data_IF_655784295266
#
_entry.id   IF_655784295266
#
_cell.length_a   1.000
_cell.length_b   1.000
_cell.length_c   1.000
_cell.angle_alpha   90.00
_cell.angle_beta   90.00
_cell.angle_gamma   90.00
#
_symmetry.space_group_name_H-M   'P 1'
#
loop_
_entity.id
_entity.type
_entity.pdbx_description
1 polymer ?
#
# COMPACT_ATOMS: atom_id res chain seq x y z
N UNK A 1 -9.90 -3.58 74.12
CA UNK A 1 -10.13 -3.53 72.90
C UNK A 1 -9.10 -4.71 72.10
N UNK A 2 -10.27 -5.35 71.67
CA UNK A 2 -10.01 -6.61 70.81
C UNK A 2 -9.16 -6.47 68.82
N UNK A 3 -8.16 -6.40 68.75
CA UNK A 3 -7.94 -6.50 67.52
C UNK A 3 -8.52 -7.41 66.31
N UNK A 4 -8.96 -6.89 65.53
CA UNK A 4 -9.59 -7.71 64.79
C UNK A 4 -8.33 -8.03 63.69
N UNK A 5 -7.45 -9.25 63.58
CA UNK A 5 -6.58 -9.33 62.73
C UNK A 5 -6.90 -9.79 61.57
N UNK A 6 -7.18 -9.01 60.88
CA UNK A 6 -7.51 -9.52 59.52
C UNK A 6 -6.21 -10.60 58.10
N UNK A 7 -6.80 -11.81 58.38
CA UNK A 7 -6.35 -12.73 57.48
C UNK A 7 -6.11 -12.52 56.24
N UNK A 8 -4.86 -12.21 55.73
CA UNK A 8 -4.69 -11.86 54.27
C UNK A 8 -4.60 -13.96 53.69
N UNK A 9 -5.75 -14.18 52.92
CA UNK A 9 -5.46 -15.53 52.05
C UNK A 9 -4.65 -15.01 51.09
N UNK A 10 -3.33 -15.93 51.42
CA UNK A 10 -2.70 -16.05 50.09
C UNK A 10 -3.11 -17.23 49.20
N UNK A 11 -2.82 -16.65 47.82
CA UNK A 11 -3.76 -17.50 46.83
C UNK A 11 -2.29 -19.12 46.66
N UNK A 12 -3.27 -19.77 46.55
CA UNK A 12 -2.62 -22.09 46.60
C UNK A 12 -1.24 -21.46 44.97
N UNK A 13 -0.73 -22.41 45.26
CA UNK A 13 -0.07 -22.57 44.11
C UNK A 13 -0.92 -23.23 42.61
N UNK A 14 -1.87 -24.00 43.38
CA UNK A 14 -2.82 -24.60 42.55
C UNK A 14 -4.21 -23.19 41.92
N UNK A 15 -3.92 -22.30 42.40
CA UNK A 15 -5.11 -21.54 41.65
C UNK A 15 -4.30 -21.34 40.96
N UNK A 16 -3.18 -20.45 41.46
CA UNK A 16 -2.35 -19.85 40.70
C UNK A 16 -1.91 -21.19 38.86
N UNK A 17 -1.53 -22.06 39.12
CA UNK A 17 -1.51 -23.13 38.17
C UNK A 17 -2.79 -23.02 37.37
N UNK A 18 -3.81 -23.32 37.69
CA UNK A 18 -5.27 -22.64 37.01
C UNK A 18 -5.14 -22.16 36.16
N UNK A 19 -5.38 -20.74 37.22
CA UNK A 19 -5.31 -19.46 35.66
C UNK A 19 -3.92 -19.47 35.07
N UNK A 20 -3.22 -19.85 35.17
CA UNK A 20 -1.95 -20.04 33.90
C UNK A 20 -2.46 -20.83 32.67
N UNK A 21 -3.45 -21.94 33.10
CA UNK A 21 -4.03 -23.16 31.90
C UNK A 21 -5.22 -22.44 31.51
N UNK A 22 -5.81 -21.40 31.66
CA UNK A 22 -7.15 -20.65 31.20
C UNK A 22 -6.27 -19.47 29.91
N UNK A 23 -5.46 -18.82 30.96
CA UNK A 23 -4.43 -17.38 30.02
C UNK A 23 -4.11 -18.28 28.52
N UNK A 24 -3.95 -19.50 28.73
CA UNK A 24 -2.73 -20.30 27.97
C UNK A 24 -3.76 -20.79 26.45
N UNK A 25 -4.79 -21.36 26.93
CA UNK A 25 -5.64 -21.21 26.25
C UNK A 25 -6.50 -20.57 25.28
N UNK A 26 -6.82 -18.97 26.47
CA UNK A 26 -7.12 -17.77 25.84
C UNK A 26 -6.13 -17.37 24.99
N UNK A 27 -4.97 -17.11 25.11
CA UNK A 27 -3.89 -16.85 24.37
C UNK A 27 -3.84 -17.55 23.05
N UNK A 28 -3.65 -18.61 22.85
CA UNK A 28 -4.07 -19.84 21.69
C UNK A 28 -5.15 -19.36 20.90
N UNK A 29 -6.34 -19.28 21.17
CA UNK A 29 -7.36 -19.20 20.45
C UNK A 29 -7.15 -17.48 19.66
N UNK A 30 -6.82 -16.00 20.50
CA UNK A 30 -6.53 -15.05 20.44
C UNK A 30 -5.35 -14.85 19.03
N UNK A 31 -4.20 -15.91 19.08
CA UNK A 31 -3.44 -15.38 18.36
C UNK A 31 -3.54 -16.37 16.77
N UNK A 32 -4.44 -17.37 17.23
CA UNK A 32 -4.92 -18.26 15.64
C UNK A 32 -6.12 -16.83 14.75
N UNK A 33 -6.77 -16.47 16.22
CA UNK A 33 -7.83 -15.62 14.91
C UNK A 33 -7.35 -14.04 14.49
N UNK A 34 -6.46 -13.99 15.23
CA UNK A 34 -5.56 -12.20 14.96
C UNK A 34 -5.08 -12.51 13.72
N UNK A 35 -4.03 -13.11 13.20
CA UNK A 35 -3.59 -13.84 12.20
C UNK A 35 -5.16 -13.29 10.71
N UNK A 36 -5.65 -14.11 10.53
CA UNK A 36 -6.65 -13.86 10.02
C UNK A 36 -7.19 -12.72 9.84
N UNK A 37 -7.52 -11.77 10.33
CA UNK A 37 -8.02 -10.82 10.50
C UNK A 37 -7.03 -9.24 10.17
N UNK A 38 -5.74 -10.35 10.38
CA UNK A 38 -4.51 -9.01 9.29
C UNK A 38 -4.46 -9.10 8.08
N UNK A 39 -4.72 -10.45 7.61
CA UNK A 39 -4.74 -10.83 6.25
C UNK A 39 -5.73 -10.51 5.55
N UNK A 40 -6.93 -9.93 6.18
CA UNK A 40 -8.23 -10.22 5.42
C UNK A 40 -7.99 -7.99 5.24
N UNK A 41 -7.37 -7.55 6.34
CA UNK A 41 -7.25 -6.10 6.48
C UNK A 41 -6.30 -5.67 5.32
N UNK A 42 -5.28 -6.41 4.89
CA UNK A 42 -4.31 -6.26 3.97
C UNK A 42 -5.42 -6.26 2.59
N UNK A 43 -5.94 -7.34 2.18
CA UNK A 43 -6.86 -7.99 1.41
C UNK A 43 -7.67 -6.81 0.93
N UNK A 44 -8.28 -6.19 1.91
CA UNK A 44 -9.68 -4.78 1.55
C UNK A 44 -8.58 -3.46 1.74
N UNK A 45 -7.28 -3.75 2.08
CA UNK A 45 -6.41 -2.50 1.65
C UNK A 45 -6.40 -2.38 0.45
N UNK A 46 -5.46 -3.28 -0.42
CA UNK A 46 -5.27 -3.53 -1.38
C UNK A 46 -6.32 -2.83 -2.43
N UNK A 47 -7.70 -3.66 -2.61
CA UNK A 47 -8.57 -3.41 -2.48
C UNK A 47 -9.12 -1.94 -3.00
N UNK A 48 -9.08 -0.90 -2.02
CA UNK A 48 -9.49 0.43 -1.78
C UNK A 48 -7.92 1.13 -2.15
N UNK A 49 -6.79 0.60 -2.38
CA UNK A 49 -6.08 1.24 -3.28
C UNK A 49 -5.92 1.26 -4.32
N UNK A 50 -6.15 0.13 -5.31
CA UNK A 50 -6.74 -0.23 -6.75
C UNK A 50 -7.85 0.48 -6.82
N UNK A 51 -9.22 0.99 -6.19
CA UNK A 51 -10.05 1.78 -6.34
C UNK A 51 -10.03 2.79 -6.69
N UNK A 52 -9.35 3.22 -5.72
CA UNK A 52 -8.50 4.37 -5.89
C UNK A 52 -7.82 5.00 -6.67
N UNK A 53 -6.69 4.41 -7.15
CA UNK A 53 -5.83 4.56 -8.49
C UNK A 53 -6.98 4.56 -9.38
N UNK A 54 -7.76 3.21 -9.53
CA UNK A 54 -8.84 3.59 -10.87
C UNK A 54 -9.50 4.81 -10.96
N UNK A 55 -10.15 5.59 -10.05
CA UNK A 55 -10.74 6.67 -9.90
C UNK A 55 -9.44 7.64 -10.43
N UNK A 56 -8.66 7.61 -10.13
CA UNK A 56 -7.61 8.79 -10.27
C UNK A 56 -7.26 8.72 -11.77
N UNK A 57 -6.97 7.35 -12.43
CA UNK A 57 -7.06 7.35 -14.00
C UNK A 57 -7.77 8.00 -14.79
N UNK A 58 -9.23 7.73 -14.21
CA UNK A 58 -10.34 8.12 -14.81
C UNK A 58 -10.74 9.86 -14.89
N UNK A 59 -10.38 10.24 -13.80
CA UNK A 59 -9.78 11.94 -13.75
C UNK A 59 -9.04 11.89 -14.78
N UNK A 60 -7.60 11.66 -14.55
CA UNK A 60 -6.85 11.98 -15.35
C UNK A 60 -6.96 11.76 -17.38
N UNK A 61 -7.76 10.56 -17.52
CA UNK A 61 -8.13 10.08 -18.85
C UNK A 61 -9.88 11.71 -19.21
N UNK A 62 -10.22 11.81 -18.51
CA UNK A 62 -11.27 12.95 -18.57
C UNK A 62 -10.34 14.26 -18.92
N UNK A 63 -9.33 14.85 -18.14
CA UNK A 63 -8.42 16.24 -18.12
C UNK A 63 -7.66 15.86 -19.47
N UNK A 64 -7.20 14.57 -19.55
CA UNK A 64 -6.25 15.10 -20.72
C UNK A 64 -6.44 14.15 -21.64
N UNK A 65 -7.51 13.27 -22.14
CA UNK A 65 -8.08 12.47 -23.06
C UNK A 65 -7.58 11.57 -23.50
N UNK A 66 -6.48 10.55 -22.53
CA UNK A 66 -5.81 9.51 -22.61
C UNK A 66 -5.70 8.81 -21.49
N UNK A 67 -4.65 7.50 -21.29
CA UNK A 67 -4.09 6.90 -20.10
C UNK A 67 -2.97 7.47 -20.32
N UNK A 68 -2.05 7.35 -18.97
CA UNK A 68 -0.54 7.60 -19.14
C UNK A 68 -0.44 5.97 -19.88
N UNK A 69 0.73 5.94 -20.61
CA UNK A 69 1.08 4.89 -21.53
C UNK A 69 2.59 4.45 -20.91
N UNK A 70 2.30 3.33 -20.39
CA UNK A 70 3.00 2.50 -20.21
C UNK A 70 3.16 1.09 -20.85
N UNK A 71 4.09 0.77 -21.45
CA UNK A 71 4.46 -0.15 -22.42
C UNK A 71 4.32 -1.94 -21.89
N UNK A 72 4.08 -3.02 -22.52
CA UNK A 72 3.84 -4.19 -21.85
C UNK A 72 5.65 -4.65 -21.98
N UNK A 73 6.52 -3.55 -22.86
CA UNK A 73 8.19 -4.06 -22.91
C UNK A 73 8.76 -3.47 -21.53
N UNK A 74 8.29 -2.72 -20.99
CA UNK A 74 8.52 -2.31 -19.67
C UNK A 74 8.26 -3.19 -18.23
N UNK A 75 9.23 -2.82 -17.37
CA UNK A 75 9.53 -3.52 -16.00
C UNK A 75 8.16 -3.55 -15.82
N UNK A 76 7.84 -4.30 -14.53
CA UNK A 76 6.53 -4.15 -13.69
C UNK A 76 6.82 -2.99 -12.59
N UNK A 77 7.62 -2.42 -12.37
CA UNK A 77 8.48 -1.45 -11.59
C UNK A 77 8.42 -0.34 -12.33
N UNK A 78 9.38 -0.23 -13.68
CA UNK A 78 8.96 0.65 -14.84
C UNK A 78 7.67 1.26 -14.95
N UNK A 79 6.48 0.13 -15.33
CA UNK A 79 5.31 0.98 -15.83
C UNK A 79 4.68 1.56 -14.26
N UNK A 80 4.80 0.68 -12.62
CA UNK A 80 4.34 1.41 -11.61
C UNK A 80 5.22 2.55 -11.88
N UNK A 81 6.05 3.20 -11.79
CA UNK A 81 6.55 4.43 -11.61
C UNK A 81 6.13 5.45 -12.59
N UNK A 82 6.03 5.18 -14.18
CA UNK A 82 5.36 5.71 -14.85
C UNK A 82 3.65 5.82 -14.61
N UNK A 83 3.36 5.28 -13.95
CA UNK A 83 2.33 5.25 -13.25
C UNK A 83 1.72 6.51 -12.22
N UNK A 84 3.06 6.13 -11.61
CA UNK A 84 3.01 6.87 -10.23
C UNK A 84 3.61 8.33 -10.79
N UNK A 85 4.01 8.83 -11.09
CA UNK A 85 4.97 10.18 -11.53
C UNK A 85 3.94 10.73 -12.60
N UNK A 86 2.89 9.86 -13.43
CA UNK A 86 2.06 10.52 -14.19
C UNK A 86 0.76 10.95 -13.62
N UNK A 87 0.42 10.24 -12.68
CA UNK A 87 -0.78 10.54 -11.91
C UNK A 87 -0.30 11.63 -10.63
N UNK A 88 1.02 12.12 -10.48
CA UNK A 88 1.61 12.61 -9.16
C UNK A 88 1.39 14.07 -9.95
N UNK A 89 1.39 14.43 -11.33
CA UNK A 89 1.45 15.19 -11.80
C UNK A 89 3.09 16.16 -12.81
N UNK A 90 4.20 15.04 -12.34
CA UNK A 90 5.27 14.69 -13.07
C UNK A 90 5.73 14.66 -14.34
N UNK A 91 4.97 13.75 -15.06
CA UNK A 91 4.68 12.93 -16.34
C UNK A 91 3.70 13.16 -17.15
N UNK A 92 3.64 13.75 -18.28
CA UNK A 92 2.63 13.86 -19.24
C UNK A 92 1.85 12.08 -20.02
N UNK A 93 1.15 12.71 -20.12
CA UNK A 93 0.37 11.48 -20.86
C UNK A 93 1.32 10.35 -21.82
N UNK A 94 2.56 11.11 -22.71
CA UNK A 94 3.41 10.37 -23.08
C UNK A 94 4.63 9.94 -22.36
N UNK A 95 4.57 9.92 -21.14
CA UNK A 95 5.48 9.82 -20.09
C UNK A 95 7.26 10.62 -20.17
N UNK A 96 6.73 11.35 -20.49
CA UNK A 96 7.80 12.68 -20.62
C UNK A 96 8.22 13.34 -19.19
N UNK A 97 9.04 13.60 -18.50
CA UNK A 97 8.93 14.40 -17.37
C UNK A 97 8.66 15.74 -17.56
N UNK A 98 7.84 16.24 -16.86
CA UNK A 98 7.35 17.58 -16.71
C UNK A 98 8.44 18.33 -15.95
N UNK A 99 8.71 19.78 -16.19
CA UNK A 99 9.52 20.32 -15.95
C UNK A 99 9.19 20.61 -13.93
N UNK A 100 9.58 21.42 -13.67
CA UNK A 100 9.40 21.36 -11.83
C UNK A 100 7.67 22.48 -12.18
N UNK A 101 8.36 23.19 -12.41
CA UNK A 101 7.47 24.97 -12.89
C UNK A 101 6.25 24.60 -13.53
N UNK A 102 6.07 23.57 -13.82
CA UNK A 102 4.83 23.41 -15.20
C UNK A 102 4.58 21.89 -14.40
N UNK A 103 4.48 21.43 -13.49
CA UNK A 103 3.84 20.37 -13.08
C UNK A 103 2.70 20.56 -12.72
N UNK A 104 1.96 19.71 -13.17
CA UNK A 104 0.42 19.45 -12.92
C UNK A 104 -0.22 19.43 -11.07
N UNK A 105 -1.64 18.89 -11.54
CA UNK A 105 -2.50 18.61 -10.41
C UNK A 105 -2.14 17.40 -10.24
N UNK A 106 -2.21 16.80 -8.95
CA UNK A 106 -1.75 15.37 -8.34
C UNK A 106 -3.22 14.85 -9.00
N UNK A 107 -3.23 13.82 -9.25
CA UNK A 107 -4.44 12.92 -9.33
C UNK A 107 -4.72 12.22 -7.78
N UNK A 108 -3.56 11.65 -7.13
CA UNK A 108 -3.49 10.74 -6.57
C UNK A 108 -3.19 11.14 -4.69
N UNK A 109 -4.54 11.08 -3.71
CA UNK A 109 -4.87 11.68 -2.68
C UNK A 109 -2.72 10.97 -2.20
N UNK A 110 -2.50 11.90 -1.38
CA UNK A 110 -1.05 12.00 -0.34
C UNK A 110 -1.20 11.10 0.30
N UNK A 111 -2.24 10.48 0.85
CA UNK A 111 -1.95 9.21 2.17
C UNK A 111 -3.10 8.18 1.68
N UNK A 112 -2.70 7.67 1.27
CA UNK A 112 -3.55 6.87 0.19
C UNK A 112 -2.99 5.39 0.05
N UNK A 113 -1.88 5.54 -0.51
CA UNK A 113 -0.72 4.91 -1.00
C UNK A 113 0.42 4.44 0.16
N UNK A 114 1.29 3.47 -0.55
CA UNK A 114 2.75 3.50 0.22
C UNK A 114 3.57 3.09 -1.37
N UNK A 115 4.17 3.95 -1.42
CA UNK A 115 6.07 3.71 -1.98
C UNK A 115 6.71 2.76 -1.42
N UNK A 116 7.15 2.35 -2.76
CA UNK A 116 8.68 1.48 -2.82
C UNK A 116 9.66 1.76 -3.23
N UNK A 117 10.42 1.81 -3.35
CA UNK A 117 11.98 1.86 -4.21
C UNK A 117 12.63 0.63 -4.41
N UNK A 118 12.85 0.46 -5.84
CA UNK A 118 13.66 -0.64 -5.94
C UNK A 118 15.45 -0.69 -5.17
N UNK A 119 15.81 -1.69 -4.64
CA UNK A 119 17.56 -1.99 -4.09
C UNK A 119 17.71 -3.18 -4.58
N UNK A 120 18.15 -3.35 -5.95
CA UNK A 120 18.03 -4.90 -6.37
C UNK A 120 16.82 -5.98 -6.67
N UNK A 121 16.92 -7.06 -6.22
CA UNK A 121 15.88 -7.40 -5.94
C UNK A 121 14.94 -7.56 -4.67
N UNK A 122 15.24 -6.26 -3.79
CA UNK A 122 14.66 -5.96 -2.42
C UNK A 122 13.73 -4.87 -3.16
N UNK A 123 12.28 -4.57 -2.25
CA UNK A 123 11.55 -3.24 -2.55
C UNK A 123 11.22 -3.04 -1.32
N UNK A 124 12.22 -2.58 -0.86
CA UNK A 124 11.67 -1.21 0.13
C UNK A 124 10.93 0.30 0.36
N UNK A 125 9.79 0.25 1.55
CA UNK A 125 8.78 0.85 1.73
C UNK A 125 9.80 2.77 1.77
N UNK A 126 9.20 3.09 0.82
CA UNK A 126 9.70 4.71 0.31
C UNK A 126 8.85 5.61 1.14
N UNK A 127 8.98 6.53 1.75
CA UNK A 127 8.70 7.95 2.34
C UNK A 127 8.65 9.16 1.48
N UNK A 128 7.79 9.81 0.63
CA UNK A 128 8.76 11.66 0.65
C UNK A 128 8.41 11.77 2.06
N UNK A 129 9.28 13.07 1.48
CA UNK A 129 9.53 13.92 2.51
C UNK A 129 8.67 15.14 1.83
N UNK A 130 8.46 16.07 2.77
CA UNK A 130 7.84 17.21 1.96
C UNK A 130 8.31 17.92 0.85
N UNK A 131 9.70 18.05 1.04
CA UNK A 131 10.31 18.64 0.27
C UNK A 131 10.17 18.43 -1.30
N UNK A 132 10.65 16.45 -1.01
CA UNK A 132 10.35 16.09 -2.74
C UNK A 132 8.74 15.71 -2.77
N UNK A 133 7.62 15.95 -2.43
CA UNK A 133 6.71 16.22 -3.44
C UNK A 133 6.53 17.58 -4.01
N UNK A 134 7.28 18.77 -3.59
CA UNK A 134 7.40 19.94 -4.04
C UNK A 134 8.48 19.87 -5.29
N UNK A 135 9.49 19.05 -5.52
CA UNK A 135 10.55 19.04 -6.21
C UNK A 135 11.63 17.90 -6.21
N UNK A 136 12.55 17.22 -6.23
CA UNK A 136 13.15 16.27 -7.15
C UNK A 136 12.88 14.91 -5.96
N UNK A 137 12.44 14.33 -6.84
CA UNK A 137 13.17 12.82 -6.88
C UNK A 137 13.98 12.84 -7.61
N UNK A 138 15.38 12.06 -7.14
CA UNK A 138 16.97 12.55 -8.00
C UNK A 138 16.60 11.60 -8.39
N UNK A 139 17.03 12.16 -10.23
CA UNK A 139 17.26 11.96 -11.36
C UNK A 139 17.29 10.13 -11.79
N UNK A 140 17.85 9.15 -10.63
CA UNK A 140 17.78 7.65 -10.61
C UNK A 140 17.25 7.23 -9.46
N UNK A 141 16.17 7.72 -9.10
CA UNK A 141 15.59 6.89 -7.76
C UNK A 141 14.09 6.23 -8.47
N UNK A 142 14.15 5.19 -8.81
CA UNK A 142 12.83 4.19 -8.92
C UNK A 142 11.85 3.98 -8.20
N UNK A 143 10.88 5.02 -7.99
CA UNK A 143 9.80 5.14 -6.97
C UNK A 143 8.36 4.88 -7.59
N UNK A 144 7.79 3.76 -7.26
CA UNK A 144 6.35 3.31 -7.85
C UNK A 144 5.43 3.28 -6.38
N UNK A 145 4.40 2.87 -6.60
CA UNK A 145 3.02 2.06 -6.25
C UNK A 145 3.45 0.71 -5.73
N UNK A 146 3.04 0.85 -4.29
CA UNK A 146 3.59 -1.05 -4.09
C UNK A 146 2.25 -1.56 -3.26
N UNK A 147 1.94 -2.57 -2.79
CA UNK A 147 0.51 -3.08 -2.31
C UNK A 147 0.58 -3.13 -0.50
N UNK A 148 0.29 -3.36 -0.03
CA UNK A 148 0.56 -3.97 1.16
C UNK A 148 1.55 -5.16 1.46
N UNK A 149 1.75 -6.10 0.64
CA UNK A 149 2.66 -7.13 0.59
C UNK A 149 3.95 -6.39 0.10
N UNK A 150 4.24 -5.37 0.07
CA UNK A 150 5.86 -4.87 -0.75
C UNK A 150 5.87 -5.36 -2.06
N UNK A 151 4.91 -5.65 -3.18
CA UNK A 151 4.88 -5.69 -4.05
C UNK A 151 4.55 -4.68 -5.23
N UNK A 152 5.14 -4.36 -6.76
CA UNK A 152 4.74 -2.89 -7.30
C UNK A 152 3.05 -3.39 -7.57
N UNK A 153 2.38 -2.47 -7.68
CA UNK A 153 1.27 -2.14 -8.64
C UNK A 153 1.28 -2.82 -9.74
N UNK A 154 0.83 -3.66 -11.00
CA UNK A 154 0.99 -3.96 -12.23
C UNK A 154 0.05 -3.13 -12.42
N UNK A 155 0.75 -2.21 -13.69
CA UNK A 155 -0.50 -1.35 -14.16
C UNK A 155 -0.06 -1.43 -16.11
N UNK A 156 -0.41 -1.73 -16.77
CA UNK A 156 -0.52 -1.80 -18.31
C UNK A 156 -1.62 -0.99 -19.60
N UNK A 157 -1.50 -0.06 -20.10
CA UNK A 157 -1.92 0.45 -21.13
C UNK A 157 -1.10 0.82 -22.29
N UNK A 158 -0.88 0.77 -23.88
CA UNK A 158 -2.63 0.55 -24.22
C UNK A 158 -2.33 -1.48 -24.22
N UNK A 159 -3.48 -2.21 -23.30
CA UNK A 159 -3.27 -3.58 -23.87
C UNK A 159 -4.32 -3.53 -25.13
N UNK A 160 -3.57 -5.34 -25.27
CA UNK A 160 -3.96 -5.86 -26.81
C UNK A 160 -4.84 -5.48 -26.91
N UNK A 161 -5.98 -5.33 -26.27
CA UNK A 161 -7.57 -5.54 -26.37
C UNK A 161 -8.02 -3.83 -26.32
N UNK A 162 -7.21 -3.01 -26.22
CA UNK A 162 -7.34 -0.92 -26.05
C UNK A 162 -7.91 -1.18 -24.66
N UNK A 163 -7.81 -1.90 -23.81
CA UNK A 163 -8.32 -1.39 -22.24
C UNK A 163 -6.68 -1.12 -21.13
N UNK A 164 -7.42 -0.40 -20.64
CA UNK A 164 -5.89 -0.26 -19.16
C UNK A 164 -6.71 -1.29 -17.93
N UNK A 165 -5.41 -1.87 -17.65
CA UNK A 165 -5.73 -2.60 -16.29
C UNK A 165 -4.62 -2.24 -15.06
N UNK A 166 -5.40 -2.45 -14.30
CA UNK A 166 -4.19 -2.13 -12.66
C UNK A 166 -4.65 -3.34 -11.48
N UNK A 167 -3.63 -4.03 -11.30
CA UNK A 167 -3.60 -4.91 -10.28
C UNK A 167 -2.75 -5.23 -9.35
N UNK A 168 -3.04 -5.98 -8.15
CA UNK A 168 -1.67 -6.18 -7.96
C UNK A 168 -1.44 -7.77 -7.39
N UNK A 169 -0.38 -8.20 -6.60
CA UNK A 169 -0.15 -9.67 -6.83
C UNK A 169 -0.98 -10.88 -6.55
N UNK A 170 -2.17 -10.50 -6.20
CA UNK A 170 -2.94 -11.36 -5.53
C UNK A 170 -4.38 -11.47 -5.98
N UNK A 171 -4.74 -10.18 -6.83
CA UNK A 171 -5.90 -10.05 -7.87
C UNK A 171 -5.82 -9.67 -9.00
N UNK A 172 -6.59 -9.68 -10.02
CA UNK A 172 -6.50 -8.65 -11.08
C UNK A 172 -8.10 -8.41 -11.48
N UNK A 173 -8.37 -7.19 -11.17
CA UNK A 173 -9.89 -6.80 -10.72
C UNK A 173 -9.38 -6.56 -12.71
N UNK A 174 -11.01 -6.88 -13.46
CA UNK A 174 -11.06 -6.09 -14.81
C UNK A 174 -10.89 -4.40 -14.51
N UNK A 175 -10.97 -3.98 -14.53
CA UNK A 175 -11.26 -2.55 -14.69
C UNK A 175 -12.06 -1.95 -16.41
N UNK A 176 -13.32 -2.58 -16.17
CA UNK A 176 -14.39 -2.43 -17.42
C UNK A 176 -14.61 -0.67 -17.70
#
# INVERSE_FOLDING_TARGET
>A
MKESGNKIRGFTLMELMAVLVIIGILFGIIFTGASYLFSAQEDKKAKAEVETIAVALKQFHSEYGDYPNASVNQSEEERGMILFMTLSGWMDVLGYEIEKDLRGKSFLPSDSYILGKADGDIIETYTLTGDQLLGDIGENEEIFLIDPWSAAYVYEYPRSDGHMAVSYTHLTLPTT
#
